data_IF_805460059501
#
_entry.id   IF_805460059501
#
_cell.length_a   1.000
_cell.length_b   1.000
_cell.length_c   1.000
_cell.angle_alpha   90.00
_cell.angle_beta   90.00
_cell.angle_gamma   90.00
#
_symmetry.space_group_name_H-M   'P 1'
#
loop_
_entity.id
_entity.type
_entity.pdbx_description
1 polymer ?
#
# COMPACT_ATOMS: atom_id res chain seq x y z
N UNK A 1 48.60 6.35 -6.20
CA UNK A 1 47.91 5.17 -4.94
C UNK A 1 46.02 5.74 -5.20
N UNK A 2 46.38 7.02 -4.44
CA UNK A 2 44.79 8.19 -4.12
C UNK A 2 43.68 7.66 -5.23
N UNK A 3 44.41 7.86 -6.34
CA UNK A 3 42.87 7.43 -7.30
C UNK A 3 42.66 6.23 -7.43
N UNK A 4 43.64 4.87 -7.05
CA UNK A 4 43.41 3.48 -6.77
C UNK A 4 42.19 3.15 -5.68
N UNK A 5 42.72 4.10 -4.84
CA UNK A 5 42.57 3.66 -3.35
C UNK A 5 40.69 4.23 -3.60
N UNK A 6 40.75 5.59 -3.88
CA UNK A 6 38.85 5.91 -4.38
C UNK A 6 38.72 5.63 -5.73
N UNK A 7 38.77 5.04 -6.38
CA UNK A 7 38.20 4.62 -7.37
C UNK A 7 37.71 2.99 -6.53
N UNK A 8 38.02 2.45 -6.06
CA UNK A 8 38.12 0.73 -5.16
C UNK A 8 36.90 1.51 -4.80
N UNK A 9 37.14 2.30 -3.46
CA UNK A 9 35.81 2.66 -2.69
C UNK A 9 34.63 2.93 -3.14
N UNK A 10 34.58 3.32 -4.26
CA UNK A 10 33.71 3.88 -5.47
C UNK A 10 32.81 3.06 -5.60
N UNK A 11 33.07 1.99 -6.53
CA UNK A 11 33.19 0.49 -6.62
C UNK A 11 32.40 0.09 -5.64
N UNK A 12 33.19 0.11 -4.72
CA UNK A 12 32.18 -0.87 -3.03
C UNK A 12 31.45 0.13 -2.87
N UNK A 13 30.50 0.84 -3.11
CA UNK A 13 29.48 1.94 -2.46
C UNK A 13 29.98 2.80 -1.18
N UNK A 14 31.43 2.81 -0.99
CA UNK A 14 31.57 3.26 0.59
C UNK A 14 32.23 5.00 -0.35
N UNK A 15 31.04 5.62 -0.52
CA UNK A 15 31.39 7.26 -0.84
C UNK A 15 32.21 7.77 -0.11
N UNK A 16 31.93 8.36 1.68
CA UNK A 16 32.48 8.59 2.00
C UNK A 16 33.96 8.55 2.01
N UNK A 17 34.65 7.11 2.48
CA UNK A 17 35.86 7.12 2.28
C UNK A 17 36.34 7.10 1.00
N UNK A 18 35.74 7.30 -0.19
CA UNK A 18 35.59 7.56 -1.70
C UNK A 18 36.53 9.18 -1.68
N UNK A 19 35.63 9.72 -1.24
CA UNK A 19 35.32 11.68 -1.28
C UNK A 19 36.99 11.46 -0.33
N UNK A 20 37.04 10.67 0.55
CA UNK A 20 38.12 11.30 1.31
C UNK A 20 39.49 11.07 0.66
N UNK A 21 39.36 9.82 0.07
CA UNK A 21 40.80 9.73 -0.54
C UNK A 21 40.91 10.41 -1.87
N UNK A 22 40.07 10.62 -2.25
CA UNK A 22 40.00 12.00 -3.57
C UNK A 22 40.53 13.08 -3.15
N UNK A 23 40.10 13.62 -1.95
CA UNK A 23 39.98 14.97 -1.68
C UNK A 23 41.67 14.95 -0.77
N UNK A 24 42.21 13.66 0.09
CA UNK A 24 43.18 13.82 0.03
C UNK A 24 44.63 13.58 -1.36
N UNK A 25 43.86 12.84 -2.19
CA UNK A 25 44.88 12.72 -3.45
C UNK A 25 44.78 14.38 -4.15
N UNK A 26 43.83 15.17 -3.84
CA UNK A 26 43.40 16.70 -4.91
C UNK A 26 44.65 17.74 -4.17
N UNK A 27 44.91 17.44 -2.95
CA UNK A 27 45.55 17.85 -2.21
C UNK A 27 47.06 18.14 -2.84
N UNK A 28 47.72 17.06 -2.74
CA UNK A 28 48.93 16.36 -3.52
C UNK A 28 49.07 17.06 -4.88
N UNK A 29 47.97 16.27 -5.68
CA UNK A 29 48.18 17.13 -7.21
C UNK A 29 46.67 17.50 -7.45
N UNK A 30 46.52 19.03 -8.15
CA UNK A 30 45.47 20.17 -7.52
C UNK A 30 45.17 19.75 -9.03
N UNK A 31 46.03 19.20 -10.07
CA UNK A 31 45.50 19.24 -11.82
C UNK A 31 45.27 17.78 -12.32
N UNK A 32 45.45 17.07 -11.49
CA UNK A 32 44.89 15.77 -11.76
C UNK A 32 43.58 15.38 -12.30
N UNK A 33 43.43 15.21 -14.01
CA UNK A 33 42.34 15.15 -14.65
C UNK A 33 41.70 14.01 -13.89
N UNK A 34 41.99 12.58 -14.30
CA UNK A 34 41.52 11.52 -13.40
C UNK A 34 40.50 11.67 -11.99
N UNK A 35 41.26 12.15 -11.28
CA UNK A 35 40.61 11.84 -9.77
C UNK A 35 39.85 13.56 -9.73
N UNK A 36 40.27 14.60 -10.83
CA UNK A 36 39.05 15.68 -10.30
C UNK A 36 37.85 15.00 -10.83
N UNK A 37 37.43 14.10 -12.12
CA UNK A 37 36.66 13.33 -12.60
C UNK A 37 36.07 12.36 -12.10
N UNK A 38 36.59 11.33 -11.24
CA UNK A 38 35.94 11.15 -10.28
C UNK A 38 35.70 11.50 -8.59
N UNK A 39 36.19 12.48 -8.53
CA UNK A 39 35.46 13.10 -7.22
C UNK A 39 34.01 13.98 -7.76
N UNK A 40 33.82 14.62 -9.35
CA UNK A 40 32.46 15.11 -9.80
C UNK A 40 31.71 14.10 -9.93
N UNK A 41 32.10 12.60 -10.02
CA UNK A 41 30.83 11.47 -10.31
C UNK A 41 30.57 10.99 -8.17
N UNK A 42 31.75 10.86 -7.38
CA UNK A 42 31.61 10.64 -6.23
C UNK A 42 30.53 11.74 -5.79
N UNK A 43 30.62 13.13 -5.48
CA UNK A 43 29.61 14.08 -5.35
C UNK A 43 28.32 13.90 -5.68
N UNK A 44 28.32 14.09 -7.05
CA UNK A 44 26.76 13.59 -7.49
C UNK A 44 26.47 12.75 -6.79
N UNK A 45 26.57 11.33 -6.70
CA UNK A 45 26.31 10.18 -6.22
C UNK A 45 25.68 10.28 -4.54
N UNK A 46 27.16 11.23 -3.94
CA UNK A 46 26.31 11.64 -2.65
C UNK A 46 25.21 12.36 -2.20
N UNK A 47 25.24 13.38 -3.58
CA UNK A 47 24.08 13.86 -3.53
C UNK A 47 23.06 13.01 -4.45
N UNK A 48 22.66 12.48 -4.62
CA UNK A 48 21.60 11.63 -5.45
C UNK A 48 21.60 10.42 -4.29
N UNK A 49 21.98 10.11 -3.29
CA UNK A 49 21.78 8.62 -2.18
C UNK A 49 21.13 9.93 -1.02
N UNK A 50 21.71 11.02 -0.62
CA UNK A 50 20.64 11.98 0.43
C UNK A 50 19.50 12.46 0.15
N UNK A 51 19.27 12.66 -1.41
CA UNK A 51 18.52 12.76 -1.58
C UNK A 51 16.77 12.18 -1.87
N UNK A 52 17.45 10.44 -1.98
CA UNK A 52 16.81 9.41 -2.13
C UNK A 52 16.23 8.92 -0.65
N UNK A 53 17.59 9.02 0.38
CA UNK A 53 17.08 9.06 1.74
C UNK A 53 16.44 10.16 2.16
N UNK A 54 16.38 11.16 2.28
CA UNK A 54 15.61 12.23 2.31
C UNK A 54 13.85 11.69 2.06
N UNK A 55 14.24 11.57 0.64
CA UNK A 55 12.70 11.34 -0.13
C UNK A 55 12.16 10.04 0.67
N UNK A 56 12.88 8.86 1.14
CA UNK A 56 12.49 7.68 2.15
C UNK A 56 12.03 8.38 3.74
N UNK A 57 12.93 8.97 3.94
CA UNK A 57 12.41 9.14 5.93
C UNK A 57 11.46 10.37 5.02
N UNK A 58 11.10 11.14 4.94
CA UNK A 58 9.87 11.74 4.41
C UNK A 58 8.27 10.86 4.01
N UNK A 59 8.78 9.68 3.51
CA UNK A 59 7.76 8.67 3.18
C UNK A 59 7.26 8.17 3.86
N UNK A 60 8.04 7.99 5.03
CA UNK A 60 8.44 6.65 6.20
C UNK A 60 7.16 7.78 7.16
N UNK A 61 7.52 8.91 7.56
CA UNK A 61 7.16 9.91 8.31
C UNK A 61 5.51 9.50 8.04
N UNK A 62 5.40 10.56 6.90
CA UNK A 62 4.07 10.10 6.42
C UNK A 62 3.38 9.35 6.58
N UNK A 63 3.88 7.92 6.44
CA UNK A 63 2.97 6.74 6.41
C UNK A 63 2.82 6.68 7.93
N UNK A 64 3.84 6.86 8.81
CA UNK A 64 3.58 6.44 9.92
C UNK A 64 2.21 7.77 10.74
N UNK A 65 2.52 8.72 10.08
CA UNK A 65 1.04 9.76 10.56
C UNK A 65 0.23 9.45 10.23
N UNK A 66 0.00 8.60 9.04
CA UNK A 66 -1.35 8.12 8.49
C UNK A 66 -1.87 7.40 8.93
N UNK A 67 -0.88 6.16 9.31
CA UNK A 67 -1.23 4.98 10.06
C UNK A 67 -1.63 5.27 11.49
N UNK A 68 -1.05 6.43 12.28
CA UNK A 68 -1.79 7.10 13.43
C UNK A 68 -3.31 7.10 13.56
N UNK A 69 -3.51 8.27 12.62
CA UNK A 69 -4.75 9.05 12.44
C UNK A 69 -6.04 7.84 11.85
N UNK A 70 -5.45 6.91 10.92
CA UNK A 70 -6.11 5.80 10.88
C UNK A 70 -6.75 4.96 11.57
N UNK A 71 -5.30 4.27 12.84
CA UNK A 71 -5.37 3.94 13.92
C UNK A 71 -6.54 4.51 15.16
N UNK A 72 -6.45 6.01 14.89
CA UNK A 72 -7.51 6.26 16.43
C UNK A 72 -9.00 6.85 15.18
N UNK A 73 -8.86 6.54 14.43
CA UNK A 73 -10.28 6.47 13.24
C UNK A 73 -10.95 5.16 13.87
N UNK A 74 -10.78 4.03 13.89
CA UNK A 74 -11.09 2.76 13.91
C UNK A 74 -11.37 2.76 15.38
N UNK A 75 -10.55 3.11 16.12
CA UNK A 75 -10.90 3.00 17.80
C UNK A 75 -12.14 3.75 18.51
N UNK A 76 -12.49 5.13 17.50
CA UNK A 76 -13.65 6.07 17.37
C UNK A 76 -14.82 5.28 17.20
N UNK A 77 -14.55 4.70 16.14
CA UNK A 77 -15.74 3.99 15.31
C UNK A 77 -15.94 2.35 15.76
N UNK A 78 -15.34 2.04 16.91
CA UNK A 78 -15.22 0.96 17.31
C UNK A 78 -14.92 -0.05 16.52
N UNK A 79 -14.26 -0.23 15.23
CA UNK A 79 -13.71 -1.16 14.79
C UNK A 79 -12.90 -1.60 15.09
N UNK A 80 -13.18 -3.00 14.87
CA UNK A 80 -12.08 -4.30 15.56
C UNK A 80 -11.23 -4.95 14.47
N UNK A 81 -9.81 -4.99 14.71
CA UNK A 81 -9.80 -5.96 13.13
C UNK A 81 -9.21 -7.31 13.88
N UNK A 82 -9.99 -7.73 12.80
CA UNK A 82 -9.59 -9.52 12.95
C UNK A 82 -8.19 -9.99 11.88
N UNK A 83 -7.96 -10.99 12.05
CA UNK A 83 -6.82 -11.98 10.98
C UNK A 83 -7.49 -12.35 9.76
N UNK A 84 -7.20 -11.97 8.71
CA UNK A 84 -7.59 -12.51 7.83
C UNK A 84 -8.14 -14.24 7.62
N UNK A 85 -8.97 -14.37 6.89
CA UNK A 85 -9.04 -16.06 7.12
C UNK A 85 -8.09 -16.54 5.48
N UNK A 86 -8.01 -15.36 5.05
CA UNK A 86 -7.16 -15.84 3.65
C UNK A 86 -5.91 -16.12 3.54
N UNK A 87 -4.90 -16.98 3.07
CA UNK A 87 -3.61 -17.07 2.67
C UNK A 87 -2.95 -15.74 2.04
N UNK A 88 -3.85 -15.28 1.47
CA UNK A 88 -3.24 -14.35 0.09
C UNK A 88 -3.49 -12.86 1.02
N UNK A 89 -2.41 -11.54 1.09
CA UNK A 89 -2.73 -10.37 1.17
C UNK A 89 -3.48 -9.38 0.15
N UNK A 90 -4.81 -9.82 -0.12
CA UNK A 90 -5.04 -9.14 -1.09
C UNK A 90 -4.79 -7.50 -1.19
N UNK A 91 -5.10 -6.92 0.31
CA UNK A 91 -4.87 -5.67 0.18
C UNK A 91 -2.95 -5.38 -0.25
N UNK A 92 -2.45 -6.34 -0.04
CA UNK A 92 -0.78 -6.20 -0.69
C UNK A 92 -0.94 -6.18 -2.46
N UNK A 93 -1.64 -7.24 -2.65
CA UNK A 93 -1.70 -7.45 -4.54
C UNK A 93 -2.59 -6.13 -4.99
N UNK A 94 -3.56 -5.80 -4.75
CA UNK A 94 -4.17 -4.66 -4.96
C UNK A 94 -3.96 -3.71 -4.44
N UNK A 95 -2.88 -3.16 -3.72
CA UNK A 95 -2.24 -1.64 -2.95
C UNK A 95 -3.37 -1.29 -2.36
N UNK A 96 -4.12 -2.23 -1.98
CA UNK A 96 -5.55 -1.56 -1.23
C UNK A 96 -5.12 -1.36 0.24
N UNK A 97 -5.33 -0.33 1.06
CA UNK A 97 -5.08 0.18 2.35
C UNK A 97 -6.25 1.32 2.44
N UNK A 98 -6.10 0.77 3.92
CA UNK A 98 -7.45 1.74 5.11
C UNK A 98 -6.40 3.21 5.21
N UNK A 99 -7.47 3.98 4.84
CA UNK A 99 -6.91 5.55 5.07
C UNK A 99 -8.39 6.41 4.98
N UNK A 100 -7.70 7.62 5.85
CA UNK A 100 -8.71 8.60 5.35
C UNK A 100 -8.64 9.71 4.89
N UNK A 101 -10.09 9.95 3.95
CA UNK A 101 -9.72 11.07 3.17
C UNK A 101 -9.20 12.79 3.79
N UNK A 102 -9.89 13.62 2.82
CA UNK A 102 -9.67 14.80 3.42
C UNK A 102 -10.64 15.49 4.41
N UNK A 103 -11.93 14.52 4.31
CA UNK A 103 -12.79 15.04 5.16
C UNK A 103 -12.88 13.86 6.74
N UNK A 104 -11.94 13.26 6.82
CA UNK A 104 -11.64 12.34 8.09
C UNK A 104 -12.81 11.56 7.96
N UNK A 105 -13.04 10.81 6.49
CA UNK A 105 -14.00 9.97 6.97
C UNK A 105 -13.26 8.83 5.91
N UNK A 106 -13.89 7.77 6.93
CA UNK A 106 -13.11 6.23 6.71
C UNK A 106 -13.37 5.72 5.19
N UNK A 107 -11.99 5.10 4.40
CA UNK A 107 -12.07 4.33 3.09
C UNK A 107 -11.39 2.96 3.25
N UNK A 108 -12.30 1.79 3.23
CA UNK A 108 -12.01 0.14 3.67
C UNK A 108 -11.95 -0.17 2.45
N UNK A 109 -10.96 -1.31 1.80
CA UNK A 109 -11.80 -2.28 0.90
C UNK A 109 -12.38 -3.65 1.52
N UNK A 110 -13.16 -4.02 0.69
CA UNK A 110 -14.41 -5.26 0.65
C UNK A 110 -14.05 -6.62 0.09
N UNK A 111 -13.90 -7.63 0.69
CA UNK A 111 -13.87 -8.58 -0.26
C UNK A 111 -15.41 -9.66 -0.46
N UNK A 112 -15.77 -9.76 -1.24
CA UNK A 112 -17.08 -9.88 -1.77
C UNK A 112 -16.70 -11.41 -2.26
N UNK A 113 -17.55 -12.87 -1.42
CA UNK A 113 -17.67 -14.17 -1.73
C UNK A 113 -18.83 -14.71 -1.90
N UNK A 114 -18.47 -15.77 -2.66
CA UNK A 114 -20.00 -16.33 -3.76
C UNK A 114 -18.92 -17.74 -3.37
N UNK A 115 -19.70 -18.11 -2.27
CA UNK A 115 -19.59 -19.39 -2.09
C UNK A 115 -20.54 -20.68 -3.06
N UNK A 116 -21.13 -20.19 -4.05
CA UNK A 116 -21.89 -21.79 -4.43
C UNK A 116 -20.93 -21.66 -5.90
N UNK A 117 -20.37 -20.31 -6.17
CA UNK A 117 -19.41 -20.20 -7.40
C UNK A 117 -17.99 -20.87 -6.92
N UNK A 118 -17.66 -20.42 -5.90
CA UNK A 118 -16.07 -20.42 -6.04
C UNK A 118 -15.30 -18.98 -6.13
N UNK A 119 -16.04 -18.05 -6.24
CA UNK A 119 -15.73 -16.65 -6.75
C UNK A 119 -15.41 -15.66 -5.77
N UNK A 120 -14.88 -14.78 -6.16
CA UNK A 120 -14.42 -13.34 -5.08
C UNK A 120 -14.69 -12.35 -6.38
N UNK A 121 -14.97 -11.16 -5.45
CA UNK A 121 -14.71 -10.19 -6.13
C UNK A 121 -13.85 -8.62 -4.97
N UNK A 122 -13.22 -8.25 -5.19
CA UNK A 122 -12.63 -7.50 -4.28
C UNK A 122 -12.70 -5.79 -4.70
N UNK A 123 -13.43 -5.25 -4.07
CA UNK A 123 -13.45 -3.31 -3.93
C UNK A 123 -12.17 -2.70 -3.05
N UNK A 124 -11.60 -2.70 -3.59
CA UNK A 124 -9.77 -1.81 -3.12
C UNK A 124 -10.20 -0.71 -2.03
N UNK A 125 -11.32 0.13 -2.64
CA UNK A 125 -11.88 1.61 -2.08
C UNK A 125 -13.53 1.58 -1.63
N UNK A 126 -13.98 1.52 -0.71
CA UNK A 126 -15.04 1.83 -0.22
C UNK A 126 -14.91 2.85 1.01
N UNK A 127 -16.00 4.14 0.62
CA UNK A 127 -16.82 5.12 1.95
C UNK A 127 -17.21 4.63 2.29
N UNK A 128 -16.96 5.03 4.23
CA UNK A 128 -17.86 4.48 5.14
C UNK A 128 -19.24 4.91 4.80
N UNK A 129 -19.70 5.78 4.47
CA UNK A 129 -21.06 6.07 4.52
C UNK A 129 -21.74 5.88 2.73
N UNK A 130 -21.28 5.23 2.16
CA UNK A 130 -21.42 4.50 0.83
C UNK A 130 -22.31 3.12 1.50
N UNK A 131 -23.47 3.25 0.35
CA UNK A 131 -24.60 1.98 1.03
C UNK A 131 -23.66 0.26 0.33
N UNK A 132 -24.11 -0.66 1.38
CA UNK A 132 -23.48 -1.69 0.06
C UNK A 132 -24.45 -2.03 -1.36
N UNK A 133 -25.68 -1.29 -1.08
CA UNK A 133 -26.67 -1.62 -2.13
C UNK A 133 -26.04 -0.77 -3.55
N UNK A 134 -25.20 0.04 -3.17
CA UNK A 134 -25.12 0.97 -4.37
C UNK A 134 -23.45 0.51 -4.96
N UNK A 135 -22.42 -0.16 -3.95
CA UNK A 135 -21.49 -1.14 -4.98
C UNK A 135 -22.31 -2.66 -5.17
N UNK A 136 -23.52 -3.10 -4.79
CA UNK A 136 -23.94 -4.11 -5.50
C UNK A 136 -24.67 -3.97 -6.94
N UNK A 137 -24.98 -2.71 -7.05
CA UNK A 137 -26.08 -2.32 -7.96
C UNK A 137 -25.22 -2.15 -9.26
N UNK A 138 -23.76 -1.71 -8.78
CA UNK A 138 -22.57 -1.29 -9.65
C UNK A 138 -21.87 -2.88 -10.46
N UNK A 139 -21.84 -3.80 -9.53
CA UNK A 139 -21.50 -5.36 -9.45
C UNK A 139 -22.33 -5.61 -10.54
N UNK A 140 -23.34 -5.86 -10.07
CA UNK A 140 -24.96 -6.99 -10.93
C UNK A 140 -25.72 -5.79 -11.21
N UNK A 141 -25.61 -4.77 -12.26
CA UNK A 141 -26.94 -4.18 -12.96
C UNK A 141 -27.84 -4.55 -13.48
N UNK A 142 -28.96 -4.35 -13.88
CA UNK A 142 -29.84 -4.78 -13.91
C UNK A 142 -29.77 -4.73 -15.73
N UNK A 143 -30.11 -6.58 -16.14
CA UNK A 143 -30.22 -7.08 -17.03
C UNK A 143 -28.87 -7.50 -18.15
N UNK A 144 -27.58 -7.32 -16.78
CA UNK A 144 -26.75 -7.99 -17.42
C UNK A 144 -26.05 -9.13 -16.02
N UNK A 145 -25.48 -10.17 -15.93
CA UNK A 145 -25.25 -11.31 -15.48
C UNK A 145 -23.39 -11.54 -15.39
N UNK A 146 -22.98 -11.76 -14.39
CA UNK A 146 -21.45 -12.53 -14.61
C UNK A 146 -21.84 -13.80 -15.30
N UNK A 147 -20.55 -14.21 -16.22
CA UNK A 147 -20.16 -14.73 -16.63
C UNK A 147 -20.44 -16.67 -16.06
N UNK A 148 -20.09 -16.47 -14.69
CA UNK A 148 -19.97 -17.49 -14.17
C UNK A 148 -21.79 -17.74 -13.32
N UNK A 149 -22.88 -16.66 -13.36
CA UNK A 149 -23.97 -16.95 -12.91
C UNK A 149 -24.30 -17.39 -14.39
N UNK A 150 -24.44 -18.58 -14.71
CA UNK A 150 -24.88 -19.43 -15.55
C UNK A 150 -26.62 -19.61 -14.71
N UNK A 151 -27.25 -19.33 -13.54
CA UNK A 151 -28.66 -19.49 -13.23
C UNK A 151 -29.41 -18.03 -13.54
N UNK A 152 -28.45 -16.58 -13.83
CA UNK A 152 -28.81 -15.51 -13.75
C UNK A 152 -29.94 -15.35 -12.26
N UNK A 153 -29.66 -15.84 -10.98
CA UNK A 153 -29.73 -15.62 -9.71
C UNK A 153 -29.36 -14.52 -8.78
N UNK A 154 -28.22 -13.73 -9.78
CA UNK A 154 -27.38 -12.68 -8.82
C UNK A 154 -27.50 -11.49 -9.01
N UNK A 155 -29.15 -11.02 -8.33
CA UNK A 155 -29.69 -9.82 -8.68
C UNK A 155 -29.56 -9.40 -7.75
N UNK A 156 -29.53 -8.06 -7.16
CA UNK A 156 -29.54 -7.17 -6.02
C UNK A 156 -30.71 -7.17 -5.21
N UNK A 157 -31.59 -7.14 -6.13
CA UNK A 157 -33.34 -7.51 -5.21
C UNK A 157 -33.57 -9.49 -4.67
N UNK A 158 -32.56 -10.00 -5.38
CA UNK A 158 -32.25 -11.16 -4.34
C UNK A 158 -31.30 -11.80 -3.62
N UNK A 159 -30.17 -10.81 -3.58
CA UNK A 159 -28.96 -11.23 -2.84
C UNK A 159 -29.42 -10.84 -1.81
N UNK A 160 -28.79 -11.74 -0.30
CA UNK A 160 -28.44 -11.37 0.97
C UNK A 160 -27.49 -11.29 1.17
N UNK A 161 -26.78 -10.46 2.05
CA UNK A 161 -25.83 -10.46 2.40
C UNK A 161 -25.27 -10.51 4.06
N UNK A 162 -24.19 -11.40 4.26
CA UNK A 162 -23.98 -11.67 5.25
C UNK A 162 -22.66 -11.82 5.32
N UNK A 163 -22.02 -11.30 6.93
CA UNK A 163 -20.77 -11.78 7.52
C UNK A 163 -20.90 -12.88 8.84
N UNK A 164 -19.13 -13.30 9.01
CA UNK A 164 -19.05 -14.00 9.86
C UNK A 164 -18.31 -12.91 10.93
N UNK A 165 -18.70 -13.29 12.23
CA UNK A 165 -18.39 -12.76 13.47
C UNK A 165 -16.87 -13.52 13.95
N UNK A 166 -16.10 -12.76 13.91
CA UNK A 166 -14.58 -13.31 14.45
C UNK A 166 -13.60 -13.85 13.42
N UNK A 167 -14.43 -14.51 12.18
CA UNK A 167 -14.17 -15.25 10.98
C UNK A 167 -13.90 -16.56 11.29
N UNK A 168 -14.56 -16.76 12.16
CA UNK A 168 -15.03 -18.25 12.65
C UNK A 168 -16.48 -18.30 11.97
N UNK A 169 -16.69 -19.44 10.68
CA UNK A 169 -17.25 -20.50 10.45
C UNK A 169 -18.15 -20.81 10.43
N UNK A 170 -18.00 -21.15 12.18
CA UNK A 170 -19.13 -21.83 12.99
C UNK A 170 -19.66 -20.68 14.20
N UNK A 171 -19.44 -19.70 13.73
CA UNK A 171 -20.19 -18.32 15.19
C UNK A 171 -21.47 -18.16 14.21
N UNK A 172 -21.81 -17.30 14.84
CA UNK A 172 -23.22 -16.64 14.33
C UNK A 172 -23.20 -15.88 13.07
N UNK A 173 -23.71 -16.13 11.91
CA UNK A 173 -23.90 -15.59 11.12
C UNK A 173 -24.52 -14.21 10.41
N UNK A 174 -24.35 -13.18 10.54
CA UNK A 174 -25.06 -12.05 10.74
C UNK A 174 -25.26 -11.85 9.44
N UNK A 175 -26.77 -11.29 9.30
CA UNK A 175 -27.67 -10.62 8.00
C UNK A 175 -27.18 -9.63 7.56
N UNK A 176 -26.71 -8.86 7.00
CA UNK A 176 -26.93 -7.31 6.37
C UNK A 176 -27.68 -6.71 5.56
N UNK A 177 -28.03 -5.41 5.98
CA UNK A 177 -29.06 -4.72 5.34
C UNK A 177 -28.23 -4.14 4.47
N UNK A 178 -28.69 -3.98 3.19
CA UNK A 178 -28.04 -3.34 1.81
C UNK A 178 -28.10 -1.95 1.66
N UNK A 179 -28.86 -1.58 2.72
CA UNK A 179 -29.20 -0.03 2.90
C UNK A 179 -28.69 0.73 3.40
N UNK A 180 -28.14 0.24 4.94
CA UNK A 180 -27.03 0.72 5.80
C UNK A 180 -25.65 0.96 4.99
N UNK A 181 -25.29 2.16 5.90
CA UNK A 181 -23.95 2.75 5.47
C UNK A 181 -22.69 1.09 5.82
N UNK A 182 -21.58 1.27 5.21
CA UNK A 182 -20.74 0.25 5.50
C UNK A 182 -20.36 -0.28 6.45
N UNK A 183 -19.95 1.21 7.10
CA UNK A 183 -19.46 0.95 8.59
C UNK A 183 -20.16 1.68 9.73
#
# INVERSE_FOLDING_TARGET
>A
AYYRAALSNFKMNRLEKAEKYARDGLKKDNKNKPLLNLMKKIELKIKQEKEREAKREEREDKKAEQDYFVSQALKQRRIKRGKSPFPVDLTAQYEAKLHLDNQHQLHIPFLFVYEEHNQTDFICDVHEEDTLLDHLSVMFPEGEYADWDIERKYSVKNLGLYFYQDNDPTSDVIQLKLETPAI
#
